data_IF_312006484292
#
_entry.id   IF_312006484292
#
_cell.length_a   1.000
_cell.length_b   1.000
_cell.length_c   1.000
_cell.angle_alpha   90.00
_cell.angle_beta   90.00
_cell.angle_gamma   90.00
#
_symmetry.space_group_name_H-M   'P 1'
#
loop_
_entity.id
_entity.type
_entity.pdbx_description
1 polymer ?
#
# COMPACT_ATOMS: atom_id res chain seq x y z
N UNK A 1 42.35 3.32 -2.76
CA UNK A 1 42.15 2.57 -1.60
C UNK A 1 40.47 2.77 -2.07
N UNK A 2 39.93 1.61 -2.24
CA UNK A 2 38.23 2.29 -2.21
C UNK A 2 37.62 1.41 -0.89
N UNK A 3 37.31 2.59 -0.33
CA UNK A 3 36.83 2.36 1.24
C UNK A 3 35.58 2.17 1.18
N UNK A 4 35.19 0.77 1.30
CA UNK A 4 33.44 0.95 1.27
C UNK A 4 32.72 1.80 1.79
N UNK A 5 31.60 2.13 1.15
CA UNK A 5 30.92 3.35 1.61
C UNK A 5 30.31 3.05 2.78
N UNK A 6 30.27 4.10 3.96
CA UNK A 6 29.59 4.43 5.22
C UNK A 6 28.31 3.85 5.43
N UNK A 7 28.15 2.45 6.13
CA UNK A 7 26.72 1.81 6.14
C UNK A 7 25.79 3.04 7.25
N UNK A 8 24.60 3.52 6.42
CA UNK A 8 24.02 4.84 7.20
C UNK A 8 23.81 4.13 8.79
N UNK A 9 24.18 4.78 9.72
CA UNK A 9 23.91 4.58 10.87
C UNK A 9 22.54 3.97 11.22
N UNK A 10 22.29 3.48 12.72
CA UNK A 10 21.23 2.97 13.02
C UNK A 10 20.92 4.15 13.87
N UNK A 11 19.48 4.73 13.37
CA UNK A 11 19.08 5.85 14.24
C UNK A 11 19.38 5.81 16.03
N UNK A 12 19.09 6.66 16.46
CA UNK A 12 19.15 6.57 17.81
C UNK A 12 17.74 6.59 18.26
N UNK A 13 17.32 6.42 19.93
CA UNK A 13 15.92 6.14 20.09
C UNK A 13 15.22 7.22 20.22
N UNK A 14 16.04 8.60 20.54
CA UNK A 14 15.23 9.83 20.44
C UNK A 14 14.97 10.10 18.69
N UNK A 15 15.81 9.58 17.61
CA UNK A 15 15.94 10.33 15.99
C UNK A 15 14.24 8.56 15.55
N UNK A 16 14.43 8.08 16.19
CA UNK A 16 13.55 6.91 15.75
C UNK A 16 11.68 7.37 16.16
N UNK A 17 11.69 7.91 17.84
CA UNK A 17 10.52 8.48 18.50
C UNK A 17 9.87 9.82 17.61
N UNK A 18 10.84 10.58 17.01
CA UNK A 18 11.00 12.03 16.52
C UNK A 18 10.50 11.30 15.11
N UNK A 19 10.69 10.37 14.19
CA UNK A 19 9.92 9.78 13.07
C UNK A 19 8.66 9.24 13.67
N UNK A 20 8.78 8.45 14.61
CA UNK A 20 7.01 7.76 14.62
C UNK A 20 6.04 9.14 15.40
N UNK A 21 6.81 9.93 16.12
CA UNK A 21 5.81 10.95 16.37
C UNK A 21 5.27 12.39 14.93
N UNK A 22 6.69 12.49 14.22
CA UNK A 22 6.09 13.36 12.89
C UNK A 22 5.59 12.93 11.73
N UNK A 23 6.19 11.35 11.25
CA UNK A 23 5.78 10.40 10.52
C UNK A 23 4.68 9.34 10.64
N UNK A 24 4.75 8.77 11.40
CA UNK A 24 3.99 7.92 11.21
C UNK A 24 2.54 7.98 12.12
N UNK A 25 2.57 8.85 13.54
CA UNK A 25 1.38 9.10 14.60
C UNK A 25 0.53 9.52 13.70
N UNK A 26 0.67 10.60 12.79
CA UNK A 26 -0.62 11.08 11.52
C UNK A 26 -1.09 10.36 11.03
N UNK A 27 -0.28 9.40 10.38
CA UNK A 27 -0.48 8.57 9.25
C UNK A 27 -1.34 7.53 9.76
N UNK A 28 -0.94 6.66 10.79
CA UNK A 28 -2.16 5.81 11.49
C UNK A 28 -3.34 6.23 12.47
N UNK A 29 -3.64 7.50 12.53
CA UNK A 29 -4.12 8.19 12.59
C UNK A 29 -5.53 8.29 11.82
N UNK A 30 -4.91 8.82 10.92
CA UNK A 30 -5.83 8.94 9.71
C UNK A 30 -6.50 7.43 9.19
N UNK A 31 -5.25 6.45 9.21
CA UNK A 31 -5.83 5.38 8.78
C UNK A 31 -7.09 4.72 9.58
N UNK A 32 -6.64 4.50 10.81
CA UNK A 32 -7.85 4.24 12.35
C UNK A 32 -9.01 5.06 11.87
N UNK A 33 -9.08 6.25 11.73
CA UNK A 33 -10.18 6.89 11.32
C UNK A 33 -10.51 6.57 10.31
N UNK A 34 -10.35 6.43 9.10
CA UNK A 34 -10.87 5.68 8.01
C UNK A 34 -11.53 4.42 8.02
N UNK A 35 -10.64 3.59 8.78
CA UNK A 35 -11.05 2.26 9.15
C UNK A 35 -12.41 2.11 10.19
N UNK A 36 -12.53 3.23 11.02
CA UNK A 36 -13.70 3.07 11.69
C UNK A 36 -14.71 3.83 11.28
N UNK A 37 -14.73 4.92 10.40
CA UNK A 37 -15.95 5.31 9.33
C UNK A 37 -16.55 4.01 8.55
N UNK A 38 -15.25 3.21 8.20
CA UNK A 38 -15.82 2.05 6.69
C UNK A 38 -16.31 1.01 7.32
N UNK A 39 -15.39 0.29 8.93
CA UNK A 39 -16.32 -0.34 9.48
C UNK A 39 -17.01 -1.94 8.77
N UNK A 40 -15.43 -2.02 7.93
CA UNK A 40 -15.49 -3.04 6.98
C UNK A 40 -15.13 -4.83 7.66
N UNK A 41 -15.70 -5.93 6.95
CA UNK A 41 -15.61 -7.18 7.56
C UNK A 41 -14.15 -7.29 8.22
N UNK A 42 -13.20 -7.13 7.48
CA UNK A 42 -11.82 -7.46 7.76
C UNK A 42 -11.04 -5.82 7.91
N UNK A 43 -10.85 -5.63 9.21
CA UNK A 43 -10.31 -4.16 9.42
C UNK A 43 -8.34 -4.22 9.23
N UNK A 44 -7.97 -5.03 9.49
CA UNK A 44 -6.93 -5.34 9.43
C UNK A 44 -6.45 -5.39 7.61
N UNK A 45 -7.01 -6.05 6.59
CA UNK A 45 -6.94 -5.59 5.41
C UNK A 45 -7.30 -4.66 4.82
N UNK A 46 -8.69 -4.04 5.35
CA UNK A 46 -8.70 -2.49 4.55
C UNK A 46 -7.17 -1.92 5.33
N UNK A 47 -7.06 -1.79 6.64
CA UNK A 47 -6.19 -0.76 6.71
C UNK A 47 -4.89 -0.75 6.21
N UNK A 48 -4.53 -2.26 5.78
CA UNK A 48 -3.36 -2.43 4.85
C UNK A 48 -3.60 -1.87 3.62
N UNK A 49 -4.75 -1.87 3.07
CA UNK A 49 -4.99 -1.48 1.77
C UNK A 49 -4.81 -0.26 1.32
N UNK A 50 -5.63 0.78 2.33
CA UNK A 50 -5.74 2.02 2.33
C UNK A 50 -4.35 2.67 2.80
N UNK A 51 -3.24 1.93 3.64
CA UNK A 51 -1.95 2.34 4.08
C UNK A 51 -1.31 2.66 2.60
N UNK A 52 -1.28 1.13 1.97
CA UNK A 52 -0.20 1.17 0.34
C UNK A 52 -0.72 2.04 -0.64
N UNK A 53 -1.91 2.41 -0.56
CA UNK A 53 -3.14 3.75 -1.32
C UNK A 53 -2.40 4.95 -0.94
N UNK A 54 -2.19 5.27 0.34
CA UNK A 54 -1.99 6.70 1.25
C UNK A 54 -0.75 6.62 0.95
N UNK A 55 -0.03 6.27 0.64
CA UNK A 55 1.81 6.17 0.93
C UNK A 55 2.68 7.38 0.42
N UNK A 56 2.91 8.53 1.12
CA UNK A 56 3.45 9.81 0.86
C UNK A 56 5.11 9.69 -0.30
N UNK A 57 5.24 8.22 0.38
CA UNK A 57 6.20 7.90 -0.14
C UNK A 57 6.81 7.12 -1.75
N UNK A 58 5.24 7.08 -2.52
CA UNK A 58 4.96 6.20 -3.43
C UNK A 58 6.12 7.42 -4.33
N UNK A 59 6.87 7.35 -5.46
CA UNK A 59 7.17 8.13 -6.47
C UNK A 59 6.11 8.17 -7.39
N UNK A 60 5.16 9.22 -7.68
CA UNK A 60 4.27 9.55 -8.62
C UNK A 60 4.84 10.00 -9.94
N UNK A 61 5.91 9.40 -10.27
CA UNK A 61 6.99 9.38 -11.47
C UNK A 61 7.71 8.48 -11.54
N UNK A 62 7.12 7.20 -12.24
CA UNK A 62 8.12 6.04 -12.55
C UNK A 62 6.93 5.09 -13.20
N UNK A 63 6.32 5.41 -14.44
CA UNK A 63 5.81 4.75 -15.90
C UNK A 63 7.18 3.55 -15.82
N UNK A 64 6.58 2.21 -15.32
CA UNK A 64 7.13 1.21 -16.18
C UNK A 64 6.38 0.47 -16.87
N UNK A 65 5.38 1.21 -18.00
CA UNK A 65 4.83 0.83 -19.21
C UNK A 65 5.80 -0.77 -19.55
N UNK A 66 4.83 -1.93 -19.73
CA UNK A 66 4.98 -3.14 -19.83
C UNK A 66 5.39 -4.38 -19.63
N UNK A 67 5.24 -5.43 -19.89
CA UNK A 67 4.76 -6.40 -19.41
C UNK A 67 3.27 -7.24 -18.92
N UNK A 68 2.48 -7.61 -19.57
CA UNK A 68 0.95 -7.86 -18.99
C UNK A 68 1.10 -9.06 -18.08
N UNK A 69 0.15 -9.18 -17.13
CA UNK A 69 -0.73 -10.73 -16.73
C UNK A 69 -2.30 -10.58 -17.30
N UNK A 70 -2.31 -11.95 -18.04
CA UNK A 70 -3.91 -11.82 -18.75
C UNK A 70 -4.79 -11.88 -17.29
N UNK A 71 -5.95 -11.69 -18.32
CA UNK A 71 -7.25 -11.49 -16.90
C UNK A 71 -7.36 -12.72 -16.15
N UNK A 72 -8.63 -12.66 -15.41
CA UNK A 72 -9.59 -13.52 -14.87
C UNK A 72 -11.03 -12.53 -15.18
N UNK A 73 -11.60 -12.37 -16.18
CA UNK A 73 -13.24 -11.96 -15.83
C UNK A 73 -13.72 -13.35 -15.52
N UNK A 74 -14.12 -13.71 -14.67
CA UNK A 74 -15.12 -14.55 -14.43
C UNK A 74 -16.30 -14.09 -14.47
N UNK A 75 -16.88 -13.68 -15.61
CA UNK A 75 -18.63 -13.93 -14.94
C UNK A 75 -19.16 -14.74 -16.28
N UNK A 76 -19.21 -16.32 -15.69
CA UNK A 76 -21.03 -16.86 -15.91
C UNK A 76 -21.82 -16.30 -15.91
N UNK A 77 -22.56 -15.96 -17.40
CA UNK A 77 -23.64 -16.41 -17.92
C UNK A 77 -24.26 -15.70 -18.57
N UNK A 78 -25.28 -16.94 -19.30
CA UNK A 78 -26.12 -17.09 -20.60
C UNK A 78 -25.45 -16.90 -21.79
N UNK A 79 -25.70 -17.81 -22.44
CA UNK A 79 -25.96 -17.41 -23.78
C UNK A 79 -26.92 -19.06 -23.88
N UNK A 80 -28.27 -18.77 -23.84
CA UNK A 80 -29.47 -19.56 -24.47
C UNK A 80 -29.19 -19.52 -26.08
N UNK A 81 -28.42 -20.66 -26.89
CA UNK A 81 -28.53 -20.99 -27.96
C UNK A 81 -28.95 -22.10 -28.74
N UNK A 82 -29.39 -23.05 -28.17
CA UNK A 82 -29.70 -24.22 -28.73
C UNK A 82 -30.68 -24.07 -29.00
N UNK A 83 -31.48 -23.91 -30.24
CA UNK A 83 -32.21 -23.75 -30.85
C UNK A 83 -31.97 -22.83 -32.31
N UNK A 84 -31.42 -24.12 -33.39
CA UNK A 84 -32.19 -24.34 -35.04
C UNK A 84 -31.52 -25.95 -35.07
#
# INVERSE_FOLDING_TARGET
MSGRPPRKAIPSAQEANQYIKSRLQPFLVKGLTELARAKPADPLRYLATWMLENNPNRPMGGEQSDGGRAGVKTNTEEEKNFAS
#
